data_IF_811103840929
#
_entry.id   IF_811103840929
#
_cell.length_a   1.000
_cell.length_b   1.000
_cell.length_c   1.000
_cell.angle_alpha   90.00
_cell.angle_beta   90.00
_cell.angle_gamma   90.00
#
_symmetry.space_group_name_H-M   'P 1'
#
loop_
_entity.id
_entity.type
_entity.pdbx_description
1 polymer ?
#
# COMPACT_ATOMS: atom_id res chain seq x y z
N UNK A 1 -26.61 -20.12 -6.74
CA UNK A 1 -26.26 -18.46 -7.37
C UNK A 1 -24.92 -18.57 -7.04
N UNK A 2 -24.20 -18.20 -8.12
CA UNK A 2 -23.00 -18.16 -8.41
C UNK A 2 -23.17 -16.53 -8.68
N UNK A 3 -22.16 -16.35 -7.09
CA UNK A 3 -21.43 -14.87 -7.54
C UNK A 3 -20.55 -14.95 -8.21
N UNK A 4 -21.09 -13.56 -9.41
CA UNK A 4 -20.27 -13.48 -10.15
C UNK A 4 -18.64 -12.92 -9.18
N UNK A 5 -17.73 -13.90 -9.17
CA UNK A 5 -16.41 -13.38 -8.36
C UNK A 5 -16.37 -12.26 -9.88
N UNK A 6 -15.74 -11.41 -9.09
CA UNK A 6 -15.65 -10.00 -10.17
C UNK A 6 -14.61 -10.38 -11.01
N UNK A 7 -14.04 -10.47 -11.91
CA UNK A 7 -12.68 -11.16 -12.44
C UNK A 7 -11.74 -10.05 -12.01
N UNK A 8 -11.86 -8.64 -11.50
CA UNK A 8 -11.03 -7.96 -11.77
C UNK A 8 -10.54 -7.44 -10.86
N UNK A 9 -11.25 -8.26 -9.48
CA UNK A 9 -11.11 -7.70 -8.18
C UNK A 9 -9.64 -7.85 -7.42
N UNK A 10 -9.15 -7.11 -6.98
CA UNK A 10 -7.46 -7.21 -6.20
C UNK A 10 -7.76 -8.21 -4.74
N UNK A 11 -9.21 -8.48 -4.61
CA UNK A 11 -9.51 -9.20 -3.12
C UNK A 11 -8.69 -8.18 -1.79
N UNK A 12 -8.59 -7.33 -1.63
CA UNK A 12 -8.00 -6.69 -0.81
C UNK A 12 -8.44 -7.04 0.49
N UNK A 13 -7.67 -6.91 1.52
CA UNK A 13 -8.31 -7.27 3.12
C UNK A 13 -7.42 -6.28 3.51
N UNK A 14 -8.20 -5.82 4.81
CA UNK A 14 -7.23 -4.87 5.86
C UNK A 14 -7.20 -5.81 7.49
N UNK A 15 -6.38 -5.73 7.91
CA UNK A 15 -6.14 -6.19 9.62
C UNK A 15 -5.23 -5.14 10.65
N UNK A 16 -5.87 -4.56 11.86
CA UNK A 16 -5.75 -3.33 11.99
C UNK A 16 -4.98 -4.47 13.13
N UNK A 17 -3.22 -3.50 13.14
CA UNK A 17 -2.51 -4.02 14.20
C UNK A 17 -2.85 -3.49 15.45
N UNK A 18 -2.39 -4.86 16.41
CA UNK A 18 -3.40 -4.32 18.03
C UNK A 18 -2.82 -3.31 18.81
N UNK A 19 -1.81 -2.89 18.55
CA UNK A 19 -0.71 -1.72 19.15
C UNK A 19 -0.73 0.14 18.62
N UNK A 20 -1.49 -0.31 16.88
CA UNK A 20 -1.22 1.36 16.23
C UNK A 20 -2.36 1.71 16.25
N UNK A 21 -3.42 2.05 16.49
CA UNK A 21 -4.49 2.75 15.43
C UNK A 21 -4.96 2.85 14.55
N UNK A 22 -4.13 3.43 13.70
CA UNK A 22 -3.46 4.43 12.19
C UNK A 22 -2.97 2.71 11.48
N UNK A 23 -2.39 1.65 11.63
CA UNK A 23 -1.20 1.33 11.46
C UNK A 23 -2.58 -0.24 11.42
N UNK A 24 -2.57 -0.81 9.72
CA UNK A 24 -2.78 -1.55 9.42
C UNK A 24 -2.09 -3.03 8.61
N UNK A 25 -2.40 -4.21 8.54
CA UNK A 25 -1.97 -5.17 7.37
C UNK A 25 -2.85 -5.31 6.59
N UNK A 26 -2.19 -4.69 5.12
CA UNK A 26 -2.71 -4.78 3.97
C UNK A 26 -2.70 -5.90 3.08
N UNK A 27 -3.23 -6.76 2.63
CA UNK A 27 -3.44 -8.49 1.78
C UNK A 27 -3.97 -8.07 0.53
N UNK A 28 -3.40 -8.04 -0.65
CA UNK A 28 -4.19 -8.11 -1.94
C UNK A 28 -3.36 -9.45 -2.81
N UNK A 29 -4.12 -9.97 -3.67
CA UNK A 29 -3.70 -10.71 -4.76
C UNK A 29 -2.16 -10.17 -5.66
N UNK A 30 -1.41 -11.08 -6.11
CA UNK A 30 -0.29 -10.82 -6.84
C UNK A 30 -0.63 -10.98 -8.10
N UNK A 31 -0.55 -9.95 -8.85
CA UNK A 31 -0.13 -10.40 -10.54
C UNK A 31 0.27 -11.73 -10.95
N UNK A 32 1.51 -12.36 -9.99
CA UNK A 32 2.38 -13.19 -10.40
C UNK A 32 1.96 -14.46 -10.67
N UNK A 33 1.63 -15.05 -11.60
CA UNK A 33 1.14 -16.97 -11.28
C UNK A 33 1.75 -17.16 -10.69
N UNK A 34 1.01 -18.05 -9.41
CA UNK A 34 1.81 -18.43 -8.67
C UNK A 34 2.42 -18.27 -7.22
N UNK A 35 2.74 -16.72 -7.18
CA UNK A 35 3.04 -16.26 -6.13
C UNK A 35 1.99 -15.87 -4.84
N UNK A 36 2.66 -15.55 -3.81
CA UNK A 36 1.81 -15.55 -2.67
C UNK A 36 1.31 -14.15 -2.89
N UNK A 37 -0.06 -13.91 -1.76
CA UNK A 37 -0.51 -12.19 -1.73
C UNK A 37 0.68 -11.04 -1.72
N UNK A 38 0.10 -10.25 -2.25
CA UNK A 38 1.17 -9.16 -1.59
C UNK A 38 0.72 -8.69 -0.80
N UNK A 39 1.48 -8.52 0.46
CA UNK A 39 1.21 -8.33 2.30
C UNK A 39 2.36 -6.38 2.85
N UNK A 40 1.71 -6.07 2.96
CA UNK A 40 2.36 -4.29 3.19
C UNK A 40 1.24 -3.85 4.41
N UNK A 41 2.41 -3.09 5.23
CA UNK A 41 2.10 -2.03 6.41
C UNK A 41 1.01 -0.96 5.85
N UNK A 42 -0.27 -0.57 5.84
CA UNK A 42 -0.56 0.60 5.76
C UNK A 42 -0.83 1.58 6.78
N UNK A 43 -0.59 2.60 6.98
CA UNK A 43 -0.54 3.81 7.64
C UNK A 43 -1.62 4.75 7.34
N UNK A 44 -2.77 5.40 8.12
CA UNK A 44 -3.72 6.93 7.56
C UNK A 44 -3.14 7.77 8.24
N UNK A 45 -2.73 8.91 7.67
CA UNK A 45 -2.44 10.13 7.86
C UNK A 45 -3.81 11.07 7.69
N UNK A 46 -4.56 11.22 8.55
CA UNK A 46 -6.13 12.43 8.24
C UNK A 46 -4.95 13.69 8.77
N UNK A 47 -4.75 13.97 9.30
CA UNK A 47 -4.10 15.12 8.73
C UNK A 47 -3.60 15.99 7.66
N UNK A 48 -2.82 15.20 6.54
CA UNK A 48 -2.34 15.59 5.75
C UNK A 48 -3.33 14.65 4.69
N UNK A 49 -4.40 13.73 4.52
CA UNK A 49 -5.21 13.18 3.76
C UNK A 49 -4.38 12.25 3.19
N UNK A 50 -3.68 11.43 3.98
CA UNK A 50 -2.12 10.52 2.85
C UNK A 50 -2.83 9.04 3.03
N UNK A 51 -2.86 8.20 2.60
CA UNK A 51 -2.15 6.94 2.89
C UNK A 51 -1.06 6.54 2.68
N UNK A 52 -0.07 6.17 3.56
CA UNK A 52 0.94 5.73 3.56
C UNK A 52 0.99 4.02 3.39
N UNK A 53 2.16 3.81 2.21
CA UNK A 53 1.96 2.11 2.36
C UNK A 53 3.63 1.83 2.03
N UNK A 54 3.82 0.68 3.49
CA UNK A 54 5.22 0.39 3.03
C UNK A 54 5.19 -1.02 2.57
N UNK A 55 6.01 -1.49 1.32
CA UNK A 55 6.05 -2.58 1.36
C UNK A 55 7.74 -3.04 1.53
N UNK A 56 7.85 -4.08 1.97
CA UNK A 56 8.96 -4.68 2.69
C UNK A 56 10.09 -5.73 1.41
N UNK A 57 9.19 -6.18 0.71
CA UNK A 57 9.33 -7.34 -0.15
C UNK A 57 9.64 -8.75 0.10
N UNK A 58 9.71 -9.14 1.68
CA UNK A 58 10.36 -9.88 1.86
C UNK A 58 8.71 -11.19 1.69
N UNK A 59 7.96 -11.00 0.99
CA UNK A 59 6.72 -11.79 0.97
C UNK A 59 6.65 -12.78 -0.14
N UNK A 60 7.94 -13.25 -0.96
CA UNK A 60 7.50 -13.73 -1.78
C UNK A 60 6.76 -13.68 -2.81
N UNK A 61 6.29 -12.36 -2.85
CA UNK A 61 5.19 -11.82 -3.59
C UNK A 61 5.78 -10.66 -4.99
N UNK A 62 4.82 -10.33 -5.88
CA UNK A 62 5.19 -9.18 -6.82
C UNK A 62 5.32 -7.56 -5.09
N UNK A 63 5.76 -6.55 -5.80
CA UNK A 63 5.96 -5.41 -4.77
C UNK A 63 4.54 -4.81 -5.25
N UNK A 64 4.07 -4.20 -3.99
CA UNK A 64 3.10 -3.41 -4.05
C UNK A 64 3.06 -2.18 -5.18
N UNK A 65 3.91 -2.23 -5.75
CA UNK A 65 3.85 -1.00 -6.46
C UNK A 65 3.38 -1.67 -8.23
N UNK A 66 3.88 -2.91 -8.25
CA UNK A 66 3.28 -3.33 -9.67
C UNK A 66 1.35 -3.98 -9.58
N UNK A 67 0.93 -3.73 -8.20
CA UNK A 67 -0.75 -4.16 -7.88
C UNK A 67 -1.35 -3.12 -7.86
N UNK A 68 -0.38 -2.26 -7.69
CA UNK A 68 -1.43 -0.45 -7.83
C UNK A 68 -1.87 -0.33 -9.17
N UNK A 69 -3.25 -0.18 -8.91
CA UNK A 69 -4.46 0.15 -9.74
C UNK A 69 -5.56 1.13 -9.41
N UNK A 70 -6.45 1.47 -10.32
CA UNK A 70 -7.59 2.14 -9.54
C UNK A 70 -8.55 0.87 -8.75
N UNK A 71 -8.51 -0.31 -8.95
CA UNK A 71 -9.10 -1.38 -8.29
C UNK A 71 -8.83 -1.59 -6.93
N UNK A 72 -7.14 -1.61 -6.96
CA UNK A 72 -7.14 -1.83 -5.36
C UNK A 72 -7.18 -0.80 -4.82
N UNK A 73 -7.04 0.48 -5.37
CA UNK A 73 -7.32 1.63 -4.50
C UNK A 73 -8.66 1.88 -3.98
N UNK A 74 -9.63 1.55 -5.00
CA UNK A 74 -11.23 1.56 -4.58
C UNK A 74 -11.71 0.50 -3.31
N UNK A 75 -11.00 -0.68 -3.66
CA UNK A 75 -11.36 -1.77 -2.42
C UNK A 75 -11.02 -1.24 -1.16
N UNK A 76 -9.39 -0.84 -1.37
CA UNK A 76 -8.96 -0.23 0.34
C UNK A 76 -9.96 0.89 0.58
N UNK A 77 -10.09 1.74 -0.24
CA UNK A 77 -10.86 3.10 0.37
C UNK A 77 -12.06 2.26 0.58
N UNK A 78 -13.03 1.51 0.40
CA UNK A 78 -13.58 0.91 0.48
C UNK A 78 -13.93 0.21 2.20
N UNK A 79 -12.71 0.00 2.57
CA UNK A 79 -12.79 -1.16 3.55
C UNK A 79 -12.36 0.14 4.54
N UNK A 80 -11.69 1.40 4.29
CA UNK A 80 -11.83 2.35 5.16
C UNK A 80 -12.95 2.99 5.44
N UNK A 81 -13.93 2.88 4.49
CA UNK A 81 -15.12 3.45 4.71
C UNK A 81 -14.84 4.96 3.97
N UNK A 82 -14.17 5.21 3.02
CA UNK A 82 -14.13 6.69 2.68
C UNK A 82 -14.24 6.50 1.43
N UNK A 83 -14.25 7.94 0.61
CA UNK A 83 -14.40 7.95 -0.70
C UNK A 83 -13.36 7.96 -1.20
N UNK A 84 -13.21 7.50 -2.59
CA UNK A 84 -12.01 7.75 -3.71
C UNK A 84 -11.58 8.96 -4.20
N UNK A 85 -10.40 9.26 -4.34
CA UNK A 85 -9.62 10.09 -4.50
C UNK A 85 -9.77 11.21 -3.02
N UNK A 86 -10.46 11.29 -2.40
CA UNK A 86 -10.41 11.76 -0.89
C UNK A 86 -8.55 11.88 -0.38
N UNK A 87 -8.03 11.06 -0.61
CA UNK A 87 -6.76 10.66 0.32
C UNK A 87 -5.56 10.35 -1.34
N UNK A 88 -4.60 11.20 -0.47
CA UNK A 88 -3.37 10.55 -1.97
C UNK A 88 -2.50 9.63 -1.41
N UNK A 89 -1.86 8.51 -1.82
CA UNK A 89 -1.35 7.42 -1.62
C UNK A 89 0.28 7.66 -1.74
N UNK A 90 0.63 7.42 -0.59
CA UNK A 90 2.26 7.49 -0.82
C UNK A 90 2.68 5.85 -0.31
N UNK A 91 4.06 5.56 -1.63
CA UNK A 91 4.58 3.93 -1.52
C UNK A 91 5.98 4.68 -0.77
N UNK A 92 6.59 3.37 0.21
CA UNK A 92 7.51 3.34 0.73
C UNK A 92 7.75 1.90 0.10
N UNK A 93 8.94 1.78 -0.33
CA UNK A 93 9.71 0.11 -0.45
C UNK A 93 11.35 -0.08 -0.10
N UNK A 94 11.06 -0.29 0.95
CA UNK A 94 12.57 -0.97 1.07
C UNK A 94 13.90 -1.54 -0.06
N UNK A 95 14.54 -0.77 0.53
CA UNK A 95 15.99 -0.46 -0.53
C UNK A 95 16.50 -1.62 -0.89
N UNK A 96 16.76 -2.04 -2.60
CA UNK A 96 17.34 -2.88 -2.69
C UNK A 96 19.10 -2.57 -2.71
N UNK A 97 19.13 -1.20 -2.70
CA UNK A 97 20.12 -0.43 -2.95
C UNK A 97 20.01 0.78 -2.31
N UNK A 98 20.90 1.19 -1.35
CA UNK A 98 21.32 2.22 -0.44
C UNK A 98 20.43 3.19 -0.31
N UNK A 99 19.43 3.88 -0.68
CA UNK A 99 17.98 5.15 -0.85
C UNK A 99 16.87 4.12 -0.94
N UNK A 100 15.83 4.63 0.15
CA UNK A 100 14.41 4.32 -0.21
C UNK A 100 13.67 4.68 -1.37
N UNK A 101 13.40 3.69 -2.17
CA UNK A 101 12.41 4.27 -3.53
C UNK A 101 11.10 4.47 -2.87
N UNK A 102 10.75 5.86 -3.30
CA UNK A 102 9.87 6.56 -2.54
C UNK A 102 9.33 7.07 -3.40
N UNK A 103 7.47 6.80 -3.98
CA UNK A 103 6.34 7.99 -4.57
C UNK A 103 5.17 8.02 -4.69
N UNK A 104 4.72 8.68 -4.91
CA UNK A 104 3.23 9.03 -4.93
C UNK A 104 2.54 8.32 -6.15
N UNK A 105 1.65 7.93 -5.70
CA UNK A 105 0.49 7.45 -6.92
C UNK A 105 -0.29 8.52 -7.12
N UNK A 106 -0.31 8.91 -8.87
CA UNK A 106 -0.98 9.95 -8.84
C UNK A 106 -2.55 9.43 -9.52
N UNK A 107 -3.81 9.57 -8.63
CA UNK A 107 -5.04 8.46 -8.83
C UNK A 107 -5.62 8.95 -10.60
N UNK A 108 -5.11 10.03 -10.92
CA UNK A 108 -5.78 10.55 -12.08
C UNK A 108 -5.28 9.94 -13.40
N UNK A 109 -4.02 9.79 -13.59
CA UNK A 109 -2.97 9.14 -14.36
C UNK A 109 -2.70 8.10 -14.28
N UNK A 110 -2.64 7.32 -13.42
CA UNK A 110 -2.21 6.14 -12.86
C UNK A 110 -1.09 6.20 -12.71
N UNK A 111 0.17 6.92 -12.44
CA UNK A 111 1.53 7.35 -13.01
C UNK A 111 2.08 7.41 -11.34
N UNK A 112 3.28 6.81 -11.59
CA UNK A 112 4.30 7.39 -9.83
C UNK A 112 5.08 8.11 -10.72
N UNK A 113 4.67 9.63 -9.26
CA UNK A 113 5.35 10.57 -9.15
C UNK A 113 6.21 10.75 -7.92
N UNK A 114 7.20 11.80 -8.30
CA UNK A 114 8.07 12.29 -7.24
C UNK A 114 7.14 12.88 -5.91
N UNK A 115 7.31 12.12 -5.02
CA UNK A 115 6.56 12.75 -3.73
C UNK A 115 7.56 13.98 -2.92
N UNK A 116 6.65 14.61 -2.40
CA UNK A 116 7.11 16.00 -1.27
C UNK A 116 7.41 15.35 -0.81
N UNK A 117 9.14 15.88 0.20
CA UNK A 117 9.46 15.49 1.16
C UNK A 117 8.70 15.51 2.25
N UNK A 118 7.98 16.78 2.36
CA UNK A 118 7.22 17.71 3.33
C UNK A 118 5.64 16.23 3.91
N UNK A 119 5.23 15.68 2.99
CA UNK A 119 4.50 14.84 2.80
C UNK A 119 5.06 13.12 2.98
N UNK A 120 5.93 13.04 3.57
CA UNK A 120 7.04 11.98 3.69
C UNK A 120 6.58 11.43 5.45
N UNK A 121 6.26 10.43 5.89
CA UNK A 121 5.94 9.49 6.99
C UNK A 121 7.13 9.34 7.62
N UNK A 122 7.60 9.88 8.89
CA UNK A 122 8.52 9.38 9.47
C UNK A 122 9.19 7.98 9.65
N UNK A 123 8.08 6.90 10.41
CA UNK A 123 7.89 6.12 10.58
C UNK A 123 8.64 5.11 9.54
N UNK A 124 8.00 4.98 8.14
CA UNK A 124 7.93 4.67 6.81
C UNK A 124 9.28 4.79 6.44
N UNK A 125 9.37 6.25 6.14
CA UNK A 125 10.57 6.19 5.36
C UNK A 125 11.83 5.85 6.59
N UNK A 126 12.03 5.70 7.76
CA UNK A 126 12.91 4.77 8.31
C UNK A 126 13.10 3.25 8.46
N UNK A 127 11.78 2.73 8.81
CA UNK A 127 11.71 1.48 8.10
C UNK A 127 12.08 0.76 6.56
N UNK A 128 11.88 1.54 5.76
CA UNK A 128 12.49 1.73 4.97
C UNK A 128 13.93 2.12 4.51
N UNK A 129 14.44 2.95 5.17
CA UNK A 129 15.87 2.89 5.37
C UNK A 129 16.33 1.91 5.76
N UNK A 130 15.97 1.32 7.08
CA UNK A 130 16.65 0.31 7.54
C UNK A 130 16.48 -1.25 7.35
N UNK A 131 15.29 -1.49 6.06
CA UNK A 131 15.11 -2.85 5.52
C UNK A 131 14.24 -3.53 6.79
N UNK A 132 13.60 -2.73 7.18
CA UNK A 132 12.73 -3.08 8.45
C UNK A 132 11.56 -4.63 8.07
N UNK A 133 11.23 -5.24 8.95
CA UNK A 133 9.91 -6.26 8.10
C UNK A 133 8.70 -5.49 8.56
N UNK A 134 7.50 -6.31 7.77
CA UNK A 134 6.16 -5.37 8.02
C UNK A 134 5.97 -5.88 9.80
N UNK A 135 5.26 -4.78 10.44
CA UNK A 135 4.23 -5.19 11.30
C UNK A 135 3.37 -6.11 11.92
N UNK A 136 2.75 -7.26 12.43
CA UNK A 136 1.63 -8.19 11.99
C UNK A 136 0.77 -8.57 13.04
#
# INVERSE_FOLDING_TARGET
MLLNVDKNSKNVSLKKIRNNELLYLMSCSSSLPGADRTICNVLIDEMKNIIHVYDDLRHCSTSIFKELDQTLIIELMSLLGVEYGRYRIVLYYAPIVKNPFIREYELKSEKLITVNTEDLNELFYRKALNNESLEK
#
